data_IF_030653595110
#
_entry.id   IF_030653595110
#
_cell.length_a   1.000
_cell.length_b   1.000
_cell.length_c   1.000
_cell.angle_alpha   90.00
_cell.angle_beta   90.00
_cell.angle_gamma   90.00
#
_symmetry.space_group_name_H-M   'P 1'
#
loop_
_entity.id
_entity.type
_entity.pdbx_description
1 polymer ?
#
# COMPACT_ATOMS: atom_id res chain seq x y z
N UNK A 1 -21.51 -18.22 7.98
CA UNK A 1 -22.19 -17.48 8.06
C UNK A 1 -21.56 -16.09 7.35
N UNK A 2 -20.75 -15.75 5.94
CA UNK A 2 -20.51 -14.79 5.51
C UNK A 2 -21.14 -13.83 5.17
N UNK A 3 -21.11 -12.47 5.81
CA UNK A 3 -21.66 -11.21 5.39
C UNK A 3 -21.16 -10.65 4.21
N UNK A 4 -21.03 -10.81 3.54
CA UNK A 4 -20.59 -10.30 1.91
C UNK A 4 -21.41 -9.08 2.15
N UNK A 5 -20.64 -7.87 2.56
CA UNK A 5 -21.29 -6.79 2.34
C UNK A 5 -21.05 -6.27 0.67
N UNK A 6 -21.98 -6.07 0.11
CA UNK A 6 -22.39 -6.38 -1.43
C UNK A 6 -21.32 -4.75 -1.83
N UNK A 7 -20.90 -4.81 -1.88
CA UNK A 7 -19.61 -3.36 -2.33
C UNK A 7 -19.41 -3.47 -4.05
N UNK A 8 -20.55 -2.77 -4.85
CA UNK A 8 -20.08 -2.68 -5.86
C UNK A 8 -20.72 -3.81 -6.40
N UNK A 9 -21.72 -3.79 -7.51
CA UNK A 9 -22.32 -4.88 -8.62
C UNK A 9 -21.75 -4.46 -10.19
N UNK A 10 -20.67 -4.06 -9.76
CA UNK A 10 -19.83 -3.57 -11.05
C UNK A 10 -19.83 -4.85 -11.66
N UNK A 11 -19.99 -5.18 -12.98
CA UNK A 11 -19.28 -6.64 -14.05
C UNK A 11 -17.76 -6.13 -14.19
N UNK A 12 -17.47 -4.74 -14.17
CA UNK A 12 -16.35 -4.12 -14.77
C UNK A 12 -14.87 -4.67 -13.57
N UNK A 13 -14.03 -5.70 -13.96
CA UNK A 13 -13.09 -5.89 -12.63
C UNK A 13 -11.60 -4.76 -12.08
N UNK A 14 -12.12 -3.70 -13.16
CA UNK A 14 -11.12 -2.23 -12.91
C UNK A 14 -11.96 -1.49 -12.25
N UNK A 15 -13.30 -1.71 -12.30
CA UNK A 15 -14.18 -0.40 -11.33
C UNK A 15 -14.68 -1.02 -10.16
N UNK A 16 -14.63 -2.26 -9.91
CA UNK A 16 -14.96 -3.27 -8.92
C UNK A 16 -13.75 -2.84 -7.47
N UNK A 17 -12.36 -3.47 -8.74
CA UNK A 17 -11.25 -3.18 -7.69
C UNK A 17 -11.24 -1.68 -6.80
N UNK A 18 -11.26 -0.56 -7.88
CA UNK A 18 -11.46 0.85 -7.27
C UNK A 18 -12.44 0.83 -6.07
N UNK A 19 -13.31 0.64 -6.54
CA UNK A 19 -14.57 0.21 -5.00
C UNK A 19 -14.06 -0.17 -3.76
N UNK A 20 -13.44 -1.24 -4.32
CA UNK A 20 -12.89 -1.95 -3.08
C UNK A 20 -12.08 -1.49 -2.15
N UNK A 21 -11.06 -0.76 -2.90
CA UNK A 21 -10.10 -0.22 -2.26
C UNK A 21 -10.60 1.31 -1.82
N UNK A 22 -11.60 2.40 -2.06
CA UNK A 22 -12.16 3.40 -1.89
C UNK A 22 -13.05 2.70 -0.35
N UNK A 23 -13.28 2.16 0.01
CA UNK A 23 -14.08 2.26 1.67
C UNK A 23 -12.99 1.53 2.69
N UNK A 24 -11.56 0.73 2.44
CA UNK A 24 -10.57 0.91 3.66
C UNK A 24 -9.93 2.11 3.49
N UNK A 25 -9.73 2.89 2.32
CA UNK A 25 -9.49 3.96 2.37
C UNK A 25 -10.37 5.21 2.71
N UNK A 26 -11.17 5.27 3.28
CA UNK A 26 -12.16 5.97 3.76
C UNK A 26 -12.36 5.96 5.06
N UNK A 27 -12.57 4.38 5.85
CA UNK A 27 -11.86 3.85 7.12
C UNK A 27 -10.58 4.56 7.68
N UNK A 28 -9.47 4.45 6.57
CA UNK A 28 -8.19 4.60 7.32
C UNK A 28 -7.99 6.53 7.52
N UNK A 29 -8.80 7.04 6.82
CA UNK A 29 -8.87 8.64 6.59
C UNK A 29 -9.96 9.08 8.36
N UNK A 30 -11.04 8.06 8.34
CA UNK A 30 -11.62 8.45 9.32
C UNK A 30 -10.86 7.93 10.64
N UNK A 31 -9.79 7.14 10.66
CA UNK A 31 -9.30 6.59 11.80
C UNK A 31 -7.97 7.68 12.08
N UNK A 32 -7.52 7.58 11.06
CA UNK A 32 -6.44 8.73 11.42
C UNK A 32 -7.12 10.16 11.78
N UNK A 33 -7.87 10.51 11.33
CA UNK A 33 -8.58 11.74 11.83
C UNK A 33 -9.22 11.79 13.25
N UNK A 34 -9.52 10.37 14.02
CA UNK A 34 -10.04 10.67 14.91
C UNK A 34 -8.81 9.89 16.02
N UNK A 35 -7.53 9.42 15.48
CA UNK A 35 -6.08 9.23 16.57
C UNK A 35 -5.55 10.77 16.75
N UNK A 36 -5.88 11.26 15.90
CA UNK A 36 -4.97 13.09 15.33
C UNK A 36 -5.51 14.09 16.49
N UNK A 37 -7.27 13.79 16.22
CA UNK A 37 -7.86 14.74 17.39
C UNK A 37 -7.55 14.01 18.92
N UNK A 38 -7.52 12.42 19.11
CA UNK A 38 -7.19 12.59 20.52
C UNK A 38 -6.15 12.50 21.32
N UNK A 39 -4.90 12.65 20.52
CA UNK A 39 -3.54 13.23 20.50
C UNK A 39 -3.11 14.75 20.28
N UNK A 40 -4.84 15.28 20.28
CA UNK A 40 -4.40 16.93 20.62
C UNK A 40 -3.79 17.82 19.46
N UNK A 41 -3.07 17.19 18.49
CA UNK A 41 -2.78 17.38 17.20
C UNK A 41 -1.72 17.43 17.51
N UNK A 42 -0.54 16.67 18.38
CA UNK A 42 1.05 16.97 18.84
C UNK A 42 1.77 16.51 17.26
N UNK A 43 1.32 15.56 16.80
CA UNK A 43 1.75 15.36 15.60
C UNK A 43 1.35 15.19 14.12
N UNK A 44 2.48 16.13 13.88
CA UNK A 44 2.73 17.11 12.88
C UNK A 44 2.04 15.95 11.46
N UNK A 45 1.08 15.55 10.85
CA UNK A 45 0.88 15.15 9.81
C UNK A 45 1.81 15.24 8.51
N UNK A 46 2.55 14.81 8.43
CA UNK A 46 3.99 15.25 7.69
C UNK A 46 3.79 14.83 6.13
N UNK A 47 2.50 14.74 5.69
CA UNK A 47 1.74 14.10 4.64
C UNK A 47 2.43 14.79 2.89
N UNK A 48 3.26 15.60 3.25
CA UNK A 48 3.62 16.45 1.93
C UNK A 48 4.87 17.17 2.08
N UNK A 49 6.17 16.94 3.87
CA UNK A 49 7.10 17.66 3.46
C UNK A 49 8.27 16.93 2.42
N UNK A 50 8.95 17.86 1.68
CA UNK A 50 9.89 16.58 0.53
C UNK A 50 9.43 16.07 -0.51
N UNK A 51 7.71 16.28 -0.73
CA UNK A 51 7.39 15.39 -1.57
C UNK A 51 8.16 15.42 -3.42
N UNK A 52 9.01 16.47 -3.08
CA UNK A 52 9.49 15.98 -5.10
C UNK A 52 10.49 15.65 -4.78
N UNK A 53 11.05 15.51 -3.70
CA UNK A 53 12.43 14.63 -3.50
C UNK A 53 11.90 13.13 -3.04
N UNK A 54 10.98 13.18 -2.35
CA UNK A 54 10.28 11.89 -2.08
C UNK A 54 9.96 10.86 -3.51
N UNK A 55 9.16 11.83 -4.60
CA UNK A 55 8.73 10.80 -5.40
C UNK A 55 9.56 10.42 -6.50
N UNK A 56 10.86 11.55 -6.63
CA UNK A 56 12.34 10.39 -7.19
C UNK A 56 13.09 9.53 -7.05
N UNK A 57 13.03 9.40 -5.93
CA UNK A 57 13.76 8.66 -4.99
C UNK A 57 12.77 7.41 -5.26
N UNK A 58 11.58 7.65 -4.69
CA UNK A 58 10.43 6.40 -4.73
C UNK A 58 10.17 5.67 -6.18
N UNK A 59 10.34 6.56 -7.00
CA UNK A 59 10.63 6.42 -8.91
C UNK A 59 11.92 5.49 -8.86
N UNK A 60 12.58 6.06 -8.70
CA UNK A 60 13.99 5.60 -8.87
C UNK A 60 14.20 3.89 -8.53
N UNK A 61 14.02 4.18 -7.00
CA UNK A 61 13.69 3.02 -6.19
C UNK A 61 12.91 1.91 -6.64
N UNK A 62 11.82 2.16 -7.36
CA UNK A 62 10.86 1.17 -7.59
C UNK A 62 11.15 0.82 -9.30
N UNK A 63 11.76 1.47 -9.91
CA UNK A 63 12.33 0.53 -11.41
C UNK A 63 13.52 0.00 -10.54
N UNK A 64 14.38 0.83 -10.00
CA UNK A 64 15.23 -0.56 -9.21
C UNK A 64 14.58 -2.03 -8.90
N UNK A 65 14.15 -1.62 -7.99
CA UNK A 65 13.08 -2.97 -7.20
C UNK A 65 12.72 -4.04 -8.45
N UNK A 66 11.90 -2.91 -8.99
CA UNK A 66 11.32 -4.55 -9.77
C UNK A 66 11.83 -4.28 -10.85
N UNK A 67 12.99 -3.72 -11.74
CA UNK A 67 13.45 -4.44 -12.73
C UNK A 67 15.21 -5.02 -12.63
N UNK A 68 15.08 -5.15 -11.13
CA UNK A 68 16.36 -6.37 -11.22
C UNK A 68 15.68 -7.22 -11.24
N UNK A 69 14.72 -8.21 -10.30
CA UNK A 69 14.53 -9.46 -10.72
C UNK A 69 14.03 -9.55 -11.90
N UNK A 70 13.66 -8.84 -12.82
CA UNK A 70 12.80 -9.18 -14.58
C UNK A 70 14.58 -9.39 -15.38
N UNK A 71 15.53 -8.39 -14.77
CA UNK A 71 16.36 -8.55 -15.65
C UNK A 71 17.81 -9.96 -15.55
N UNK A 72 17.58 -9.97 -13.96
CA UNK A 72 17.89 -11.70 -13.89
C UNK A 72 17.60 -12.83 -14.52
N UNK A 73 16.20 -12.67 -14.28
CA UNK A 73 15.32 -13.66 -14.87
C UNK A 73 15.45 -13.89 -16.61
N UNK A 74 15.51 -12.77 -17.39
CA UNK A 74 15.83 -12.42 -18.59
C UNK A 74 17.69 -12.89 -18.84
N UNK A 75 18.39 -12.67 -18.37
CA UNK A 75 19.88 -13.10 -17.96
C UNK A 75 19.68 -14.50 -17.83
N UNK A 76 19.18 -15.28 -17.42
CA UNK A 76 18.68 -16.83 -16.89
C UNK A 76 18.34 -17.28 -18.32
N UNK A 77 17.74 -17.08 -18.91
CA UNK A 77 16.46 -16.93 -20.00
C UNK A 77 15.60 -17.85 -19.68
N UNK A 78 15.01 -17.06 -18.62
CA UNK A 78 14.01 -17.93 -17.26
C UNK A 78 13.03 -17.33 -18.45
N UNK A 79 12.78 -15.77 -19.04
CA UNK A 79 11.22 -15.28 -19.41
C UNK A 79 11.57 -14.73 -20.72
N UNK A 80 10.84 -14.79 -21.42
CA UNK A 80 10.83 -14.48 -22.72
C UNK A 80 9.51 -13.12 -22.92
N UNK A 81 10.15 -12.00 -23.98
CA UNK A 81 9.23 -10.76 -23.99
C UNK A 81 8.23 -11.68 -25.14
N UNK A 82 7.52 -11.87 -25.41
CA UNK A 82 6.84 -12.34 -26.74
C UNK A 82 5.66 -11.38 -27.19
N UNK A 83 5.60 -10.60 -26.68
CA UNK A 83 4.43 -9.55 -27.23
C UNK A 83 4.18 -8.28 -25.81
N UNK A 84 2.83 -7.76 -26.23
CA UNK A 84 1.87 -6.89 -25.59
C UNK A 84 0.42 -7.31 -25.05
N UNK A 85 0.71 -7.39 -24.00
CA UNK A 85 -0.82 -7.32 -23.33
C UNK A 85 -1.74 -6.37 -23.45
N UNK A 86 -2.87 -6.17 -24.06
CA UNK A 86 -3.53 -5.11 -23.98
C UNK A 86 -4.16 -4.84 -22.39
N UNK A 87 -3.99 -4.17 -21.58
CA UNK A 87 -5.08 -3.77 -20.30
C UNK A 87 -5.77 -3.14 -20.69
N UNK A 88 -7.16 -3.28 -20.49
CA UNK A 88 -8.30 -2.26 -20.94
C UNK A 88 -8.52 -1.35 -19.74
N UNK A 89 -8.83 -0.29 -19.52
CA UNK A 89 -8.89 0.53 -18.45
C UNK A 89 -7.33 0.44 -17.05
N UNK A 90 -6.75 0.54 -18.18
CA UNK A 90 -5.26 0.27 -17.38
C UNK A 90 -4.98 1.83 -16.22
N UNK A 91 -5.76 3.05 -16.28
CA UNK A 91 -5.48 4.05 -15.83
C UNK A 91 -6.22 3.59 -14.63
N UNK A 92 -7.43 3.28 -14.27
CA UNK A 92 -8.08 2.71 -13.33
C UNK A 92 -7.61 1.54 -12.33
N UNK A 93 -6.53 0.74 -13.07
CA UNK A 93 -6.36 0.23 -12.55
C UNK A 93 -4.95 0.96 -11.58
N UNK A 94 -4.30 1.62 -12.23
CA UNK A 94 -3.63 2.41 -11.48
C UNK A 94 -3.88 3.02 -10.17
N UNK A 95 -4.71 3.75 -10.74
CA UNK A 95 -5.60 4.55 -9.35
C UNK A 95 -6.04 3.67 -8.29
N UNK A 96 -6.45 2.46 -8.67
CA UNK A 96 -7.13 1.70 -7.46
C UNK A 96 -5.45 1.33 -6.97
N UNK A 97 -4.38 0.89 -7.37
CA UNK A 97 -3.08 0.23 -6.55
C UNK A 97 -2.86 2.01 -6.00
N UNK A 98 -2.79 3.02 -6.51
CA UNK A 98 -2.63 4.16 -6.04
C UNK A 98 -3.51 4.53 -4.35
N UNK A 99 -4.40 4.56 -4.76
CA UNK A 99 -5.72 4.48 -3.03
C UNK A 99 -4.98 3.68 -2.34
N UNK A 100 -4.73 2.00 -2.71
CA UNK A 100 -4.10 1.13 -1.99
C UNK A 100 -2.89 1.63 -1.44
N UNK A 101 -2.05 1.71 -2.11
CA UNK A 101 -0.93 2.67 -1.32
C UNK A 101 -1.08 3.80 -0.35
N UNK A 102 -1.62 4.64 -0.64
CA UNK A 102 -2.16 5.51 0.10
C UNK A 102 -2.82 5.51 1.77
N UNK A 103 -3.71 4.24 1.66
CA UNK A 103 -4.52 3.56 2.73
C UNK A 103 -3.55 2.69 3.48
N UNK A 104 -2.64 2.21 2.69
CA UNK A 104 -1.58 1.02 3.81
C UNK A 104 -0.56 2.42 4.87
N UNK A 105 0.13 3.61 3.44
CA UNK A 105 0.70 3.97 4.26
C UNK A 105 0.13 5.62 5.53
N UNK A 106 -1.06 5.95 4.94
CA UNK A 106 -1.98 7.07 5.95
C UNK A 106 -1.73 6.87 7.22
N UNK A 107 -2.13 5.40 8.12
CA UNK A 107 -2.68 5.16 9.49
C UNK A 107 -1.06 4.62 9.56
N UNK A 108 -0.51 3.63 9.33
CA UNK A 108 0.14 2.81 10.04
C UNK A 108 1.53 3.19 10.03
N UNK A 109 1.92 3.22 8.71
CA UNK A 109 3.40 4.21 8.15
C UNK A 109 3.34 5.25 8.53
N UNK A 110 2.21 6.05 8.19
CA UNK A 110 2.22 7.52 8.22
C UNK A 110 2.19 8.02 9.90
N UNK A 111 1.07 8.15 10.33
CA UNK A 111 0.84 8.61 11.61
C UNK A 111 1.28 7.45 12.77
N UNK A 112 0.92 6.26 12.87
CA UNK A 112 1.20 5.51 13.98
C UNK A 112 2.77 5.76 14.10
N UNK A 113 3.56 5.35 13.05
CA UNK A 113 5.13 5.53 13.25
C UNK A 113 5.54 7.08 13.21
N UNK A 114 4.57 7.91 12.82
CA UNK A 114 5.20 8.86 13.60
C UNK A 114 4.67 9.48 15.27
N UNK A 115 3.83 8.92 15.54
CA UNK A 115 3.44 9.34 16.74
C UNK A 115 4.57 8.50 17.95
N UNK A 116 4.91 6.81 17.42
CA UNK A 116 6.25 5.89 18.00
C UNK A 116 7.55 6.42 17.57
N UNK A 117 7.85 7.51 16.79
CA UNK A 117 8.91 7.79 16.56
C UNK A 117 9.26 8.54 17.21
N UNK A 118 8.12 9.79 17.81
CA UNK A 118 8.24 11.64 18.73
C UNK A 118 8.35 10.47 20.15
N UNK A 119 7.44 9.59 20.45
CA UNK A 119 7.52 9.20 22.25
C UNK A 119 8.62 8.65 21.92
N UNK A 120 8.94 7.76 21.74
CA UNK A 120 10.21 6.70 21.72
C UNK A 120 11.41 6.94 20.55
N UNK A 121 12.05 5.96 19.99
CA UNK A 121 12.83 6.28 19.44
C UNK A 121 12.54 5.53 17.99
N UNK A 122 13.25 5.72 16.77
CA UNK A 122 13.16 5.10 15.00
C UNK A 122 13.07 3.44 15.56
N UNK A 123 13.75 2.68 15.91
CA UNK A 123 13.83 1.31 16.12
C UNK A 123 12.16 0.70 16.66
N UNK A 124 11.55 1.07 17.96
CA UNK A 124 10.65 0.45 18.20
C UNK A 124 9.68 1.08 16.93
N UNK A 125 9.73 2.19 16.39
CA UNK A 125 8.51 2.32 15.92
C UNK A 125 8.52 1.87 14.13
N UNK A 126 9.82 1.63 13.68
CA UNK A 126 10.14 0.17 12.68
C UNK A 126 9.35 -0.77 13.20
N UNK A 127 9.91 -1.69 13.85
CA UNK A 127 9.28 -2.95 14.51
C UNK A 127 7.75 -3.04 14.72
N UNK A 128 7.33 -1.56 15.36
CA UNK A 128 5.80 -2.16 15.86
C UNK A 128 4.83 -1.87 14.55
N UNK A 129 5.56 -0.87 13.70
CA UNK A 129 4.74 -0.61 12.43
C UNK A 129 4.90 -1.85 11.09
N UNK A 130 5.79 -2.20 11.30
CA UNK A 130 6.20 -3.26 10.60
C UNK A 130 5.59 -4.52 10.88
N UNK A 131 5.76 -4.98 12.32
CA UNK A 131 5.03 -5.82 12.81
C UNK A 131 3.49 -5.86 12.58
N UNK A 132 2.67 -4.81 12.87
CA UNK A 132 1.16 -4.67 12.63
C UNK A 132 1.43 -5.00 11.27
N UNK A 133 1.65 -4.40 10.28
CA UNK A 133 1.59 -4.66 8.67
C UNK A 133 1.28 -5.90 8.67
N UNK A 134 2.68 -6.81 8.72
CA UNK A 134 2.73 -7.93 8.96
C UNK A 134 1.33 -8.73 9.01
N UNK A 135 0.62 -8.71 10.41
CA UNK A 135 -0.14 -9.05 10.96
C UNK A 135 -1.21 -8.91 10.42
N UNK A 136 -1.58 -7.87 9.95
CA UNK A 136 -2.57 -7.83 9.35
C UNK A 136 -3.07 -8.06 8.04
N UNK A 137 -1.78 -8.69 7.04
CA UNK A 137 -2.11 -9.16 6.29
C UNK A 137 -1.65 -10.94 6.08
N UNK A 138 -2.16 -11.56 7.49
CA UNK A 138 -1.82 -12.91 7.87
C UNK A 138 -2.26 -13.56 6.57
N UNK A 139 -3.31 -13.64 6.06
CA UNK A 139 -3.58 -13.86 5.11
C UNK A 139 -2.64 -14.52 4.09
N UNK A 140 -1.34 -13.86 4.13
CA UNK A 140 -0.75 -13.80 2.55
C UNK A 140 0.03 -14.71 3.70
N UNK A 141 0.27 -14.70 4.90
CA UNK A 141 1.24 -16.25 5.59
C UNK A 141 0.50 -17.49 5.92
N UNK A 142 -0.26 -17.33 5.96
CA UNK A 142 -1.53 -18.31 5.79
C UNK A 142 -1.46 -19.77 4.17
N UNK A 143 -1.27 -18.40 3.03
CA UNK A 143 -1.27 -18.79 2.09
C UNK A 143 -0.33 -19.54 1.38
N UNK A 144 1.04 -19.95 2.61
CA UNK A 144 2.15 -20.26 2.08
C UNK A 144 3.64 -19.33 1.53
N UNK A 145 4.49 -20.02 1.65
CA UNK A 145 5.87 -19.42 1.46
C UNK A 145 5.55 -19.43 -0.77
N UNK A 146 4.73 -20.32 -0.86
CA UNK A 146 4.49 -20.35 -2.82
C UNK A 146 2.45 -20.43 -2.14
N UNK A 147 2.08 -19.66 -3.30
CA UNK A 147 0.58 -19.57 -3.69
C UNK A 147 0.70 -20.78 -4.89
N UNK A 148 0.13 -21.94 -4.22
CA UNK A 148 -0.25 -23.61 -4.54
C UNK A 148 -1.33 -23.19 -5.91
#
# INVERSE_FOLDING_TARGET
MSATLNLSTSKNPAIWRLWAEIIPLLAMIIFTFIFWIIEKKEIGLCLFSHSKKGILVGMAMGIVWLGTPVAILKAMNIIEINGKNHIPLLAVWILAVFFNAVMQELLVRGYLYQMLKQKYHIVPAVIVTTGLFTFLHGGALEAGVIPA
#
